data_IF_167252484478
#
_entry.id   IF_167252484478
#
_cell.length_a   1.000
_cell.length_b   1.000
_cell.length_c   1.000
_cell.angle_alpha   90.00
_cell.angle_beta   90.00
_cell.angle_gamma   90.00
#
_symmetry.space_group_name_H-M   'P 1'
#
loop_
_entity.id
_entity.type
_entity.pdbx_description
1 polymer ?
#
# COMPACT_ATOMS: atom_id res chain seq x y z
N UNK A 1 2.55 10.32 17.72
CA UNK A 1 3.78 10.38 16.97
C UNK A 1 4.07 8.68 16.49
N UNK A 2 3.84 8.41 15.66
CA UNK A 2 4.29 6.94 15.24
C UNK A 2 5.23 6.83 13.79
N UNK A 3 5.75 5.94 14.27
CA UNK A 3 6.72 5.54 13.09
C UNK A 3 6.25 4.09 11.90
N UNK A 4 5.75 4.21 11.58
CA UNK A 4 5.66 2.62 10.67
C UNK A 4 6.05 2.67 9.07
N UNK A 5 6.88 2.19 8.94
CA UNK A 5 7.92 1.84 7.34
C UNK A 5 6.75 0.35 6.74
N UNK A 6 6.98 1.29 5.71
CA UNK A 6 6.14 0.26 3.90
C UNK A 6 7.43 0.71 2.95
N UNK A 7 7.03 -0.57 2.49
CA UNK A 7 8.08 -0.62 0.63
C UNK A 7 7.35 0.59 -0.36
N UNK A 8 6.54 0.64 0.32
CA UNK A 8 5.84 1.98 -0.92
C UNK A 8 4.95 2.52 0.28
N UNK A 9 5.28 4.14 -0.25
CA UNK A 9 4.61 5.28 0.35
C UNK A 9 3.02 5.40 -0.21
N UNK A 10 2.20 6.13 0.28
CA UNK A 10 0.85 6.21 0.16
C UNK A 10 1.07 7.61 -1.53
N UNK A 11 0.36 7.00 -2.52
CA UNK A 11 0.61 7.60 -3.73
C UNK A 11 1.45 7.80 -4.85
N UNK A 12 2.79 6.93 -4.36
CA UNK A 12 3.54 6.04 -4.99
C UNK A 12 3.00 4.75 -5.31
N UNK A 13 3.25 4.38 -6.50
CA UNK A 13 2.11 3.05 -7.09
C UNK A 13 2.63 2.39 -6.69
N UNK A 14 1.88 1.36 -5.64
CA UNK A 14 1.84 0.46 -5.03
C UNK A 14 1.81 -1.03 -6.33
N UNK A 15 2.56 -2.20 -5.54
CA UNK A 15 2.94 -3.42 -6.56
C UNK A 15 1.42 -3.69 -6.94
N UNK A 16 1.17 -4.11 -8.41
CA UNK A 16 0.34 -4.61 -9.04
C UNK A 16 0.55 -6.24 -9.29
N UNK A 17 -0.36 -6.78 -8.32
CA UNK A 17 0.30 -8.90 -8.69
C UNK A 17 -1.19 -8.76 -9.52
N UNK A 18 -0.85 -9.83 -10.01
CA UNK A 18 -1.49 -10.42 -11.43
C UNK A 18 -1.04 -12.01 -10.89
N UNK A 19 -2.53 -12.39 -11.25
CA UNK A 19 -2.58 -13.93 -10.79
C UNK A 19 -3.46 -14.97 -11.41
N UNK A 20 -3.66 -16.00 -11.66
CA UNK A 20 -4.77 -16.95 -12.09
C UNK A 20 -5.44 -17.35 -10.84
N UNK A 21 -6.85 -17.38 -10.72
CA UNK A 21 -7.71 -17.89 -9.82
C UNK A 21 -7.80 -19.22 -10.18
N UNK A 22 -8.03 -19.86 -9.29
CA UNK A 22 -8.46 -21.39 -9.74
C UNK A 22 -9.57 -22.18 -10.67
N UNK A 23 -10.70 -21.10 -10.91
CA UNK A 23 -11.32 -21.02 -12.00
C UNK A 23 -10.40 -21.15 -13.06
N UNK A 24 -9.62 -20.46 -13.13
CA UNK A 24 -9.40 -19.98 -14.66
C UNK A 24 -9.02 -18.33 -14.74
N UNK A 25 -9.64 -18.06 -14.20
CA UNK A 25 -10.16 -15.85 -14.26
C UNK A 25 -8.95 -15.45 -13.73
N UNK A 26 -8.27 -14.72 -15.18
CA UNK A 26 -7.48 -13.63 -14.20
C UNK A 26 -7.69 -12.35 -13.39
N UNK A 27 -6.86 -12.65 -12.01
CA UNK A 27 -7.12 -10.87 -11.53
C UNK A 27 -6.32 -10.45 -10.62
N UNK A 28 -6.92 -9.59 -10.00
CA UNK A 28 -5.47 -8.71 -9.84
C UNK A 28 -5.79 -7.87 -8.81
N UNK A 29 -4.48 -7.72 -7.51
CA UNK A 29 -4.85 -6.63 -6.67
C UNK A 29 -3.66 -5.96 -6.20
N UNK A 30 -3.69 -5.02 -5.56
CA UNK A 30 -2.33 -4.01 -5.53
C UNK A 30 -1.93 -4.74 -4.05
N UNK A 31 -0.85 -4.47 -3.65
CA UNK A 31 -0.29 -5.57 -2.73
C UNK A 31 1.14 -4.23 -2.32
N UNK A 32 1.11 -4.06 -0.85
CA UNK A 32 1.88 -3.36 0.05
C UNK A 32 2.84 -4.18 1.29
N UNK A 33 4.02 -3.79 1.17
CA UNK A 33 4.45 -4.63 2.59
C UNK A 33 4.81 -3.87 3.35
N UNK A 34 4.54 -4.00 4.80
CA UNK A 34 4.25 -2.92 5.54
C UNK A 34 4.87 -3.35 7.02
N UNK A 35 4.86 -2.58 8.63
CA UNK A 35 5.50 -3.03 9.03
C UNK A 35 4.08 -2.96 9.92
N UNK A 36 4.07 -3.50 11.51
CA UNK A 36 3.23 -3.55 11.99
C UNK A 36 2.55 -2.10 12.54
N UNK A 37 3.22 -1.39 12.44
CA UNK A 37 2.67 0.11 12.80
C UNK A 37 2.19 0.73 11.66
N UNK A 38 2.33 0.51 10.34
CA UNK A 38 1.84 0.93 9.40
C UNK A 38 0.39 2.03 9.41
N UNK A 39 -0.38 0.70 9.63
CA UNK A 39 -1.93 0.88 9.67
C UNK A 39 -2.12 2.10 10.87
N UNK A 40 -1.64 1.91 11.94
CA UNK A 40 -1.35 3.14 13.12
C UNK A 40 -1.20 4.74 12.49
N UNK A 41 0.29 4.46 12.03
CA UNK A 41 0.87 5.47 11.41
C UNK A 41 0.00 6.28 10.05
N UNK A 42 -0.50 5.42 8.72
CA UNK A 42 -0.97 5.98 8.20
C UNK A 42 -2.68 6.35 8.70
N UNK A 43 -3.53 6.05 10.09
CA UNK A 43 -4.64 6.62 10.17
C UNK A 43 -5.64 5.28 9.71
N UNK A 44 -5.29 4.12 9.10
CA UNK A 44 -5.88 3.18 8.59
C UNK A 44 -6.93 2.67 9.84
N UNK A 45 -7.89 2.46 9.62
CA UNK A 45 -9.06 1.75 10.52
C UNK A 45 -9.39 0.20 10.32
N UNK A 46 -9.48 -0.69 11.14
CA UNK A 46 -9.79 -1.81 11.23
C UNK A 46 -11.29 -2.06 11.33
N UNK A 47 -11.61 -2.33 9.84
CA UNK A 47 -13.50 -2.97 10.00
C UNK A 47 -13.42 -4.40 10.69
N UNK A 48 -12.95 -5.46 10.36
CA UNK A 48 -13.06 -6.49 11.18
C UNK A 48 -11.20 -7.54 11.52
N UNK A 49 -11.42 -8.15 12.10
CA UNK A 49 -10.28 -9.08 12.88
C UNK A 49 -9.11 -7.79 13.90
N UNK A 50 -7.77 -8.16 13.00
CA UNK A 50 -6.79 -7.65 13.93
C UNK A 50 -5.88 -7.12 12.99
N UNK A 51 -4.49 -6.40 13.34
CA UNK A 51 -3.26 -6.00 12.87
C UNK A 51 -2.42 -7.25 13.30
N UNK A 52 -1.32 -7.40 12.09
CA UNK A 52 -0.16 -7.94 12.42
C UNK A 52 0.30 -7.91 14.12
N UNK A 53 0.74 -8.89 14.23
CA UNK A 53 1.38 -8.66 15.62
C UNK A 53 2.84 -9.31 15.67
N UNK A 54 4.12 -9.07 16.01
CA UNK A 54 5.31 -9.41 16.52
C UNK A 54 5.52 -10.42 17.45
N UNK A 55 4.64 -10.53 17.96
CA UNK A 55 3.93 -11.75 19.36
C UNK A 55 3.84 -13.05 18.27
N UNK A 56 3.01 -12.97 16.84
CA UNK A 56 2.51 -14.08 16.25
C UNK A 56 3.83 -14.54 15.24
N UNK A 57 4.36 -15.15 15.67
CA UNK A 57 5.59 -15.71 14.29
C UNK A 57 4.85 -16.12 12.94
N UNK A 58 3.88 -16.33 12.84
CA UNK A 58 2.69 -17.03 12.11
C UNK A 58 2.17 -15.68 10.74
N UNK A 59 2.05 -14.90 11.61
CA UNK A 59 1.74 -13.00 11.32
C UNK A 59 2.90 -13.18 9.71
N UNK A 60 3.97 -13.17 10.30
CA UNK A 60 5.10 -13.06 9.50
C UNK A 60 5.03 -13.50 8.10
N UNK A 61 4.59 -15.03 8.16
CA UNK A 61 4.64 -15.63 6.79
C UNK A 61 3.27 -15.63 5.93
N UNK A 62 2.49 -15.93 6.90
CA UNK A 62 1.47 -16.28 5.95
C UNK A 62 -0.15 -15.47 6.81
N UNK A 63 0.39 -14.39 7.39
CA UNK A 63 -0.90 -13.60 7.88
C UNK A 63 -0.97 -12.47 6.76
N UNK A 64 -2.04 -12.15 6.43
CA UNK A 64 -2.71 -10.87 5.36
C UNK A 64 -3.83 -10.32 5.79
N UNK A 65 -3.42 -8.99 5.53
CA UNK A 65 -4.72 -8.05 5.80
C UNK A 65 -5.55 -7.46 4.25
N UNK A 66 -6.60 -7.24 3.96
CA UNK A 66 -7.25 -6.92 3.32
C UNK A 66 -7.90 -5.20 3.50
N UNK A 67 -8.32 -5.05 2.32
CA UNK A 67 -9.88 -3.94 2.68
C UNK A 67 -11.36 -4.41 2.09
N UNK A 68 -12.22 -3.59 2.36
CA UNK A 68 -13.65 -4.21 2.12
C UNK A 68 -13.70 -4.02 0.38
N UNK A 69 -12.90 -3.55 -0.67
CA UNK A 69 -12.96 -3.55 -1.98
C UNK A 69 -12.50 -5.09 -2.95
N UNK A 70 -11.40 -5.49 -1.67
CA UNK A 70 -10.72 -7.09 -1.72
C UNK A 70 -12.03 -7.96 -1.44
N UNK A 71 -12.67 -8.01 0.05
CA UNK A 71 -13.22 -8.70 0.21
C UNK A 71 -14.82 -8.75 -0.46
N UNK A 72 -14.84 -7.54 -0.70
CA UNK A 72 -16.59 -7.20 -1.78
C UNK A 72 -16.47 -7.90 -3.22
N UNK A 73 -15.34 -8.07 -3.90
CA UNK A 73 -14.77 -8.80 -5.23
C UNK A 73 -14.66 -9.64 -4.82
N UNK A 74 -14.65 -10.27 -4.33
CA UNK A 74 -14.60 -11.64 -3.64
C UNK A 74 -15.57 -12.25 -3.44
N UNK A 75 -16.95 -11.57 -2.83
CA UNK A 75 -18.43 -12.07 -2.10
C UNK A 75 -18.37 -12.24 -0.84
N UNK A 76 -17.30 -12.12 -0.20
CA UNK A 76 -16.73 -12.45 1.27
C UNK A 76 -17.42 -12.20 2.38
N UNK A 77 -18.61 -12.63 2.72
CA UNK A 77 -19.28 -12.42 3.79
C UNK A 77 -18.60 -12.63 5.20
N UNK A 78 -17.85 -13.63 5.58
CA UNK A 78 -16.82 -14.04 6.61
C UNK A 78 -15.99 -13.78 6.71
N UNK A 79 -14.56 -12.45 5.55
CA UNK A 79 -13.26 -13.31 5.30
C UNK A 79 -12.43 -13.58 5.90
N UNK A 80 -12.27 -13.22 7.29
CA UNK A 80 -11.45 -13.83 7.97
C UNK A 80 -10.96 -15.38 8.20
N UNK A 81 -9.80 -16.02 7.91
CA UNK A 81 -9.50 -17.18 7.68
C UNK A 81 -9.77 -17.49 6.41
N UNK A 82 -10.59 -16.85 5.75
CA UNK A 82 -9.67 -17.13 4.23
C UNK A 82 -9.14 -17.14 3.32
N UNK A 83 -8.44 -17.61 2.59
CA UNK A 83 -7.40 -17.80 1.32
C UNK A 83 -8.03 -16.70 -0.02
N UNK A 84 -6.95 -16.05 -0.21
CA UNK A 84 -6.86 -15.69 -1.84
C UNK A 84 -6.87 -16.95 -2.78
N UNK A 85 -8.21 -17.26 -3.61
CA UNK A 85 -8.03 -18.42 -4.17
C UNK A 85 -7.00 -18.22 -5.52
N UNK A 86 -6.52 -19.50 -6.02
CA UNK A 86 -4.89 -19.34 -7.00
C UNK A 86 -3.97 -19.91 -6.17
N UNK A 87 -2.48 -19.94 -6.42
CA UNK A 87 -1.41 -20.96 -6.55
C UNK A 87 -1.00 -20.19 -5.51
N UNK A 88 -0.85 -18.99 -4.13
CA UNK A 88 -0.47 -18.98 -3.61
C UNK A 88 0.27 -19.62 -2.05
N UNK A 89 1.22 -19.62 -1.96
CA UNK A 89 1.80 -19.81 -0.54
C UNK A 89 0.70 -20.17 0.91
N UNK A 90 1.03 -20.81 1.78
CA UNK A 90 -0.39 -21.11 2.87
C UNK A 90 -0.17 -19.49 3.26
N UNK A 91 -1.77 -18.87 3.28
CA UNK A 91 -1.91 -17.82 4.14
C UNK A 91 -3.36 -18.03 4.67
N UNK A 92 -3.30 -16.70 5.38
CA UNK A 92 -5.08 -16.83 5.64
C UNK A 92 -5.13 -14.93 6.28
N UNK A 93 -6.23 -14.61 5.71
CA UNK A 93 -6.74 -13.29 6.11
C UNK A 93 -7.01 -13.45 7.81
N UNK A 94 -6.28 -12.04 8.20
CA UNK A 94 -6.18 -12.24 10.15
C UNK A 94 -7.17 -10.61 9.68
N UNK A 95 -7.14 -9.62 8.91
CA UNK A 95 -7.93 -8.56 9.34
C UNK A 95 -8.08 -8.09 8.19
N UNK A 96 -9.58 -7.29 8.08
CA UNK A 96 -9.95 -6.23 7.21
C UNK A 96 -9.90 -5.18 7.20
N UNK A 97 -9.13 -4.24 6.57
CA UNK A 97 -9.59 -2.66 6.79
C UNK A 97 -10.71 -2.04 6.23
N UNK A 98 -10.90 -0.67 6.43
CA UNK A 98 -11.77 0.01 5.48
C UNK A 98 -10.92 0.32 4.34
N UNK A 99 -11.77 0.52 3.61
CA UNK A 99 -11.56 1.27 2.47
C UNK A 99 -10.74 2.91 2.67
N UNK A 100 -9.80 3.00 1.98
CA UNK A 100 -9.12 4.16 1.96
C UNK A 100 -8.61 4.56 0.46
N UNK A 101 -8.03 5.84 0.29
CA UNK A 101 -7.30 6.08 -1.11
C UNK A 101 -5.38 5.95 -0.66
N UNK A 102 -5.38 5.16 -1.71
CA UNK A 102 -4.08 4.83 -1.13
C UNK A 102 -3.04 5.12 -2.58
N UNK A 103 -3.88 5.39 -3.57
CA UNK A 103 -3.06 6.22 -5.01
C UNK A 103 -3.56 7.06 -5.35
N UNK A 104 -4.38 7.40 -6.11
CA UNK A 104 -5.42 9.22 -5.71
C UNK A 104 -6.59 9.16 -5.16
N UNK A 105 -7.34 10.13 -4.53
CA UNK A 105 -8.78 10.32 -4.00
C UNK A 105 -9.92 10.40 -4.95
N UNK A 106 -9.89 9.99 -6.27
CA UNK A 106 -10.79 10.11 -7.32
C UNK A 106 -10.18 8.89 -8.26
N UNK A 107 -9.87 7.69 -7.49
CA UNK A 107 -9.70 6.65 -8.03
C UNK A 107 -10.81 5.48 -7.49
N UNK A 108 -11.69 4.60 -7.88
CA UNK A 108 -12.23 3.84 -7.09
C UNK A 108 -11.24 2.96 -6.06
N UNK A 109 -11.68 3.17 -5.19
CA UNK A 109 -10.60 2.39 -4.30
C UNK A 109 -10.54 0.46 -4.78
N UNK A 110 -9.25 0.35 -5.18
CA UNK A 110 -8.67 -0.72 -5.83
C UNK A 110 -9.05 -2.35 -4.60
N UNK A 111 -9.22 -3.63 -4.72
CA UNK A 111 -8.54 -4.44 -4.19
C UNK A 111 -7.61 -4.24 -3.50
N UNK A 112 -6.94 -4.43 -2.26
CA UNK A 112 -6.05 -4.55 -0.91
C UNK A 112 -5.27 -5.75 -0.45
N UNK A 113 -4.37 -6.43 -0.78
CA UNK A 113 -3.28 -7.06 0.18
C UNK A 113 -2.40 -6.13 0.85
N UNK A 114 -1.84 -6.34 2.25
CA UNK A 114 -1.17 -5.96 3.05
C UNK A 114 -0.39 -7.44 3.78
N UNK A 115 0.54 -7.56 3.77
CA UNK A 115 2.04 -8.20 3.70
C UNK A 115 3.22 -7.64 5.06
N UNK A 116 3.68 -8.51 5.70
CA UNK A 116 4.78 -8.33 6.21
C UNK A 116 6.17 -8.46 5.54
N UNK A 117 5.92 -9.72 4.90
CA UNK A 117 7.15 -10.59 4.07
C UNK A 117 6.51 -10.75 2.50
N UNK A 118 6.68 -10.15 1.55
CA UNK A 118 6.21 -10.50 -0.01
C UNK A 118 6.70 -11.71 -0.59
N UNK A 119 7.29 -12.60 0.55
CA UNK A 119 7.30 -14.45 -0.10
C UNK A 119 5.83 -14.48 0.44
N UNK A 120 5.21 -14.04 1.48
CA UNK A 120 3.39 -14.42 1.40
C UNK A 120 2.72 -14.77 0.20
N UNK A 121 3.17 -13.94 -0.53
CA UNK A 121 2.32 -13.97 -2.01
C UNK A 121 2.95 -14.21 -3.51
N UNK A 122 4.29 -13.83 -3.17
CA UNK A 122 4.92 -13.48 -4.29
C UNK A 122 4.98 -14.40 -5.44
N UNK A 123 5.08 -16.00 -4.66
CA UNK A 123 5.09 -17.01 -5.48
C UNK A 123 3.65 -17.20 -6.07
N UNK A 124 3.18 -16.71 -6.00
CA UNK A 124 1.60 -17.47 -6.62
C UNK A 124 0.87 -16.28 -7.27
N UNK A 125 1.77 -15.35 -7.92
CA UNK A 125 1.81 -14.47 -8.94
C UNK A 125 2.51 -14.72 -10.09
N UNK A 126 1.38 -14.57 -11.26
CA UNK A 126 1.48 -14.71 -12.53
C UNK A 126 2.35 -13.77 -13.55
N UNK A 127 2.02 -12.53 -12.64
CA UNK A 127 2.40 -10.99 -13.31
C UNK A 127 2.75 -10.40 -11.91
N UNK A 128 4.05 -8.88 -12.16
CA UNK A 128 4.22 -8.63 -11.15
C UNK A 128 4.24 -7.28 -11.78
N UNK A 129 4.30 -6.04 -11.57
CA UNK A 129 3.97 -4.94 -11.56
C UNK A 129 4.71 -3.64 -10.79
N UNK A 130 5.39 -3.27 -10.86
CA UNK A 130 6.64 -1.95 -10.11
C UNK A 130 6.55 -0.56 -10.63
N UNK A 131 4.95 -0.07 -10.32
CA UNK A 131 4.99 0.99 -11.00
C UNK A 131 6.54 2.20 -10.93
N UNK A 132 7.15 2.27 -9.36
CA UNK A 132 8.36 2.85 -8.89
C UNK A 132 9.21 2.08 -8.90
N UNK A 133 10.47 1.94 -8.98
CA UNK A 133 11.87 1.33 -8.36
C UNK A 133 11.61 0.58 -7.38
N UNK A 134 12.48 0.10 -6.83
CA UNK A 134 12.61 -0.85 -5.83
C UNK A 134 13.03 -0.13 -4.82
N UNK A 135 13.21 1.00 -4.62
CA UNK A 135 13.99 1.69 -3.19
C UNK A 135 12.65 2.23 -2.20
N UNK A 136 13.46 1.24 -0.94
CA UNK A 136 11.91 1.13 -0.13
C UNK A 136 12.21 2.47 0.40
N UNK A 137 10.82 2.76 0.69
CA UNK A 137 10.35 4.24 1.60
C UNK A 137 9.77 4.09 3.19
N UNK A 138 9.88 5.14 3.82
CA UNK A 138 9.91 5.02 4.76
C UNK A 138 9.01 5.94 5.66
N UNK A 139 7.53 5.80 5.58
CA UNK A 139 6.43 6.76 6.11
C UNK A 139 6.85 6.99 7.72
N UNK A 140 6.76 8.39 7.86
CA UNK A 140 6.96 9.16 9.43
C UNK A 140 5.87 9.72 9.93
N UNK A 141 5.03 9.54 10.20
CA UNK A 141 4.20 10.53 11.12
C UNK A 141 4.84 11.37 12.22
N UNK A 142 4.84 12.56 12.14
CA UNK A 142 5.76 13.72 12.83
C UNK A 142 4.13 14.46 13.30
N UNK A 143 4.85 14.82 14.98
CA UNK A 143 3.74 15.53 15.48
C UNK A 143 3.47 16.99 15.61
N UNK A 144 2.43 17.64 15.03
CA UNK A 144 2.13 19.08 14.84
C UNK A 144 2.99 20.20 15.52
N UNK A 145 3.72 20.61 14.65
CA UNK A 145 4.70 21.55 15.81
C UNK A 145 6.26 20.87 16.07
N UNK A 146 6.70 20.09 15.55
CA UNK A 146 7.89 19.38 15.82
C UNK A 146 8.59 18.62 14.62
N UNK A 147 8.49 19.56 13.21
CA UNK A 147 8.51 19.22 12.02
C UNK A 147 10.02 19.88 11.77
N UNK A 148 10.80 20.71 12.73
CA UNK A 148 12.31 20.73 12.14
C UNK A 148 12.87 19.94 13.26
N UNK A 149 12.30 19.64 14.22
CA UNK A 149 13.47 18.97 15.11
C UNK A 149 13.42 17.71 14.76
N UNK A 150 11.72 17.07 14.33
CA UNK A 150 12.15 15.99 13.33
C UNK A 150 12.77 15.14 12.53
N UNK A 151 13.03 16.11 11.13
CA UNK A 151 13.63 16.41 10.53
C UNK A 151 15.01 16.38 10.12
N UNK A 152 15.34 17.02 11.44
CA UNK A 152 16.68 17.37 11.64
C UNK A 152 16.98 16.17 12.67
N UNK A 153 16.65 15.32 13.40
CA UNK A 153 16.60 14.26 13.86
C UNK A 153 17.07 12.99 12.71
N UNK A 154 15.35 12.98 11.96
CA UNK A 154 16.03 11.82 11.10
C UNK A 154 16.75 12.10 9.83
N UNK A 155 17.32 13.12 9.87
CA UNK A 155 18.76 13.30 8.64
C UNK A 155 19.49 12.84 9.28
N UNK A 156 19.64 13.14 10.76
CA UNK A 156 21.06 12.73 10.91
C UNK A 156 21.04 11.25 11.69
N UNK A 157 19.97 10.75 11.71
CA UNK A 157 20.03 9.12 11.82
C UNK A 157 20.58 8.50 10.69
N UNK A 158 19.73 8.89 9.43
CA UNK A 158 20.04 8.41 8.20
C UNK A 158 20.89 8.60 7.73
N UNK A 159 21.95 9.58 7.52
CA UNK A 159 23.51 9.69 7.68
C UNK A 159 24.45 9.05 7.95
N UNK A 160 23.94 8.42 9.64
CA UNK A 160 24.64 7.04 10.24
C UNK A 160 24.50 5.63 9.72
N UNK A 161 23.36 5.81 9.65
CA UNK A 161 22.53 4.41 9.34
C UNK A 161 22.67 3.59 7.74
N UNK A 162 22.76 5.20 6.88
CA UNK A 162 23.16 4.72 5.59
C UNK A 162 24.05 5.43 4.89
N UNK A 163 25.12 5.47 5.25
CA UNK A 163 26.15 6.69 4.58
C UNK A 163 26.26 6.29 3.24
N UNK A 164 26.37 7.67 2.39
CA UNK A 164 26.36 7.78 1.41
C UNK A 164 25.05 7.69 0.69
N UNK A 165 23.92 7.54 0.81
CA UNK A 165 22.99 7.87 0.00
C UNK A 165 22.34 8.68 0.77
N UNK A 166 21.73 9.65 -0.31
CA UNK A 166 21.22 11.13 -0.44
C UNK A 166 20.03 10.63 0.59
N UNK A 167 19.85 11.88 1.50
CA UNK A 167 18.58 11.78 2.34
C UNK A 167 17.46 12.67 1.41
N UNK A 168 16.62 12.03 1.04
CA UNK A 168 15.58 12.52 0.08
C UNK A 168 14.35 12.00 1.04
N UNK A 169 13.07 13.22 0.71
CA UNK A 169 11.95 12.93 1.10
C UNK A 169 10.85 13.77 0.98
N UNK A 170 9.49 13.51 0.74
CA UNK A 170 8.92 13.89 0.10
C UNK A 170 7.30 13.70 1.24
N UNK A 171 6.79 15.25 1.47
CA UNK A 171 5.13 15.23 2.28
C UNK A 171 4.03 14.87 1.76
N UNK A 172 3.31 13.60 2.07
CA UNK A 172 2.57 13.25 1.34
C UNK A 172 1.23 14.74 1.05
N UNK A 173 1.27 15.32 1.39
CA UNK A 173 0.18 16.30 1.27
C UNK A 173 0.84 17.22 0.05
N UNK A 174 2.22 16.94 -0.12
CA UNK A 174 2.66 17.80 -1.31
C UNK A 174 2.73 16.72 -3.13
N UNK A 175 2.83 15.27 -2.54
CA UNK A 175 2.65 14.47 -3.34
C UNK A 175 1.17 14.28 -4.07
N UNK A 176 0.19 13.94 -2.83
CA UNK A 176 -1.38 14.24 -3.40
C UNK A 176 -1.51 15.62 -3.59
N UNK A 177 -1.04 16.14 -3.89
CA UNK A 177 -1.36 17.62 -4.30
C UNK A 177 -0.58 17.83 -5.93
N UNK A 178 0.73 17.36 -5.66
CA UNK A 178 1.31 17.55 -6.83
C UNK A 178 0.35 16.41 -7.66
N UNK A 179 0.00 15.29 -7.80
CA UNK A 179 -0.98 13.95 -8.71
C UNK A 179 -2.37 14.62 -8.61
N UNK A 180 -2.80 15.18 -7.74
CA UNK A 180 -4.34 16.34 -8.24
C UNK A 180 -3.74 17.10 -9.79
N UNK A 181 -2.43 18.32 -9.37
CA UNK A 181 -2.58 18.80 -10.82
C UNK A 181 -2.73 18.30 -11.78
N UNK A 182 -1.39 16.91 -12.01
CA UNK A 182 -1.31 16.44 -13.16
C UNK A 182 -2.73 15.56 -13.28
N UNK A 183 -3.61 15.64 -12.43
CA UNK A 183 -4.60 14.45 -12.99
C UNK A 183 -5.39 15.67 -14.04
N UNK A 184 -5.16 17.06 -13.28
CA UNK A 184 -6.54 18.02 -13.54
C UNK A 184 -5.96 18.32 -15.11
N UNK A 185 -4.62 17.94 -15.16
CA UNK A 185 -4.25 18.88 -16.54
C UNK A 185 -4.15 17.84 -17.89
N UNK A 186 -3.77 16.67 -17.01
CA UNK A 186 -4.55 15.70 -18.48
C UNK A 186 -6.16 15.70 -18.41
N UNK A 187 -6.90 15.60 -17.77
CA UNK A 187 -8.29 15.69 -17.94
C UNK A 187 -8.55 17.02 -18.64
N UNK A 188 -7.97 17.92 -18.46
CA UNK A 188 -8.09 19.70 -19.38
C UNK A 188 -7.64 19.36 -21.16
N UNK A 189 -6.33 18.51 -20.88
CA UNK A 189 -5.83 18.55 -22.28
C UNK A 189 -6.66 17.44 -23.00
N UNK A 190 -7.10 15.89 -22.63
CA UNK A 190 -8.41 15.16 -22.58
C UNK A 190 -9.73 15.81 -23.63
N UNK A 191 -9.90 16.58 -22.64
CA UNK A 191 -11.12 17.57 -22.98
C UNK A 191 -10.83 18.47 -23.87
N UNK A 192 -9.66 19.08 -24.31
CA UNK A 192 -9.06 19.87 -25.66
C UNK A 192 -9.37 19.13 -26.61
N UNK A 193 -8.93 18.00 -26.36
CA UNK A 193 -8.29 16.98 -27.78
C UNK A 193 -9.90 16.61 -28.46
N UNK A 194 -10.88 16.59 -27.23
CA UNK A 194 -12.07 16.02 -27.63
C UNK A 194 -12.68 16.63 -28.44
N UNK A 195 -12.82 18.54 -28.29
CA UNK A 195 -13.13 19.66 -28.89
C UNK A 195 -13.19 19.75 -30.46
N UNK A 196 -11.80 19.16 -30.36
CA UNK A 196 -11.03 19.31 -31.43
C UNK A 196 -11.03 18.36 -32.56
N UNK A 197 -11.15 17.08 -31.88
CA UNK A 197 -11.75 15.82 -33.16
C UNK A 197 -13.43 15.84 -33.28
N UNK A 198 -13.89 16.66 -33.21
CA UNK A 198 -15.39 16.90 -33.58
C UNK A 198 -15.43 17.84 -34.93
#
# INVERSE_FOLDING_TARGET
>A
AGIGASAFALGEGWMTIGYDADDGTYRNFRLNVITPEFLETVGVELAMGRNFSTEIPSDVREGIIINQALADEYGWQAPLGERLPGEFPPHQVIGVVKDFNFESLHSKVEPLVLVLDRQTIFAGASDVSLPTGPEPEIAVRIRAGEMTAALAFIKDTWEQVAPGLPFSFTFLDETLNRQYRQEERLGSIVTAAAVFAV
#
